data_IF_073308949441
#
_entry.id   IF_073308949441
#
_cell.length_a   1.000
_cell.length_b   1.000
_cell.length_c   1.000
_cell.angle_alpha   90.00
_cell.angle_beta   90.00
_cell.angle_gamma   90.00
#
_symmetry.space_group_name_H-M   'P 1'
#
loop_
_entity.id
_entity.type
_entity.pdbx_description
1 polymer ?
#
# COMPACT_ATOMS: atom_id res chain seq x y z
N UNK A 1 4.18 19.04 -3.96
CA UNK A 1 3.86 17.98 -4.97
C UNK A 1 2.96 18.27 -5.83
N UNK A 2 3.06 18.44 -7.42
CA UNK A 2 2.42 18.20 -8.17
C UNK A 2 2.11 16.86 -9.06
N UNK A 3 1.25 16.69 -9.51
CA UNK A 3 0.64 15.43 -9.90
C UNK A 3 0.13 15.85 -11.05
N UNK A 4 0.43 15.52 -12.35
CA UNK A 4 -0.74 15.70 -13.69
C UNK A 4 -1.01 13.75 -13.89
N UNK A 5 -2.00 13.80 -15.13
CA UNK A 5 -2.67 12.83 -15.54
C UNK A 5 -1.66 11.69 -15.88
N UNK A 6 -1.02 12.30 -16.50
CA UNK A 6 0.38 11.55 -17.30
C UNK A 6 1.11 10.96 -16.46
N UNK A 7 0.85 11.08 -15.35
CA UNK A 7 2.07 10.57 -14.44
C UNK A 7 1.85 9.26 -14.10
N UNK A 8 0.41 9.35 -13.99
CA UNK A 8 -0.46 7.87 -13.79
C UNK A 8 -0.30 6.41 -14.49
N UNK A 9 1.39 6.38 -14.85
CA UNK A 9 1.33 5.18 -15.54
C UNK A 9 1.69 3.74 -14.99
N UNK A 10 1.57 3.37 -13.61
CA UNK A 10 1.53 1.80 -13.16
C UNK A 10 0.56 1.48 -12.88
N UNK A 11 0.16 0.49 -13.04
CA UNK A 11 -1.25 -0.78 -12.10
C UNK A 11 -1.32 -1.11 -11.12
N UNK A 12 -2.23 -0.43 -10.30
CA UNK A 12 -2.23 -0.90 -9.09
C UNK A 12 -3.34 -1.70 -8.67
N UNK A 13 -3.20 -2.91 -7.79
CA UNK A 13 -4.43 -3.63 -7.64
C UNK A 13 -4.48 -2.97 -5.65
N UNK A 14 -5.86 -2.48 -5.44
CA UNK A 14 -5.71 -2.59 -4.40
C UNK A 14 -6.82 -3.97 -3.59
N UNK A 15 -5.86 -4.56 -2.47
CA UNK A 15 -6.28 -5.28 -1.82
C UNK A 15 -6.72 -5.29 -0.59
N UNK A 16 -8.38 -6.02 -0.01
CA UNK A 16 -8.75 -6.07 1.13
C UNK A 16 -8.95 -6.81 2.07
N UNK A 17 -8.11 -6.63 2.82
CA UNK A 17 -8.43 -7.72 4.12
C UNK A 17 -9.67 -8.50 4.10
N UNK A 18 -10.02 -9.46 4.21
CA UNK A 18 -11.57 -10.14 4.35
C UNK A 18 -11.30 -11.18 5.45
N UNK A 19 -11.75 -11.09 6.74
CA UNK A 19 -11.89 -12.19 7.66
C UNK A 19 -12.77 -13.03 7.45
N UNK A 20 -12.02 -14.03 7.15
CA UNK A 20 -12.67 -15.90 7.14
C UNK A 20 -12.23 -16.31 8.84
N UNK A 21 -13.45 -16.65 9.67
CA UNK A 21 -13.09 -17.66 10.78
C UNK A 21 -12.32 -18.54 10.29
N UNK A 22 -11.68 -19.67 10.85
CA UNK A 22 -11.66 -20.81 11.04
C UNK A 22 -12.44 -21.89 11.36
N UNK A 23 -12.61 -22.75 10.98
CA UNK A 23 -13.37 -24.05 11.92
C UNK A 23 -13.26 -23.83 13.59
N UNK A 24 -12.22 -23.66 13.90
CA UNK A 24 -11.04 -23.08 15.36
C UNK A 24 -11.28 -21.77 15.91
N UNK A 25 -12.52 -20.65 15.37
CA UNK A 25 -12.55 -19.13 15.67
C UNK A 25 -11.15 -18.45 15.71
N UNK A 26 -10.13 -19.03 15.21
CA UNK A 26 -8.82 -18.82 15.44
C UNK A 26 -8.88 -17.54 14.00
N UNK A 27 -7.93 -16.36 14.04
CA UNK A 27 -7.47 -15.34 13.36
C UNK A 27 -7.09 -15.67 11.84
N UNK A 28 -7.38 -16.30 11.14
CA UNK A 28 -6.11 -17.09 10.23
C UNK A 28 -5.60 -15.49 9.63
N UNK A 29 -4.62 -15.93 8.84
CA UNK A 29 -3.92 -15.25 7.83
C UNK A 29 -4.78 -14.76 7.10
N UNK A 30 -5.42 -13.20 6.86
CA UNK A 30 -6.15 -12.57 6.38
C UNK A 30 -6.52 -12.72 5.07
N UNK A 31 -7.21 -13.81 4.07
CA UNK A 31 -7.48 -13.70 2.79
C UNK A 31 -7.23 -12.13 2.51
N UNK A 32 -7.21 -11.72 1.37
CA UNK A 32 -6.67 -10.32 0.72
C UNK A 32 -7.19 -10.74 -0.59
N UNK A 33 -8.67 -9.99 -0.74
CA UNK A 33 -9.29 -9.73 -1.89
C UNK A 33 -9.63 -8.78 -2.99
N UNK A 34 -9.37 -8.53 -3.88
CA UNK A 34 -8.94 -7.60 -4.45
C UNK A 34 -10.65 -6.45 -5.05
N UNK A 35 -10.09 -5.31 -3.92
CA UNK A 35 -11.18 -4.53 -4.10
C UNK A 35 -11.38 -3.51 -5.49
N UNK A 36 -10.28 -3.51 -5.92
CA UNK A 36 -10.03 -2.38 -7.03
C UNK A 36 -8.89 -2.15 -7.66
N UNK A 37 -8.98 -2.07 -9.15
CA UNK A 37 -7.86 -1.77 -9.59
C UNK A 37 -7.68 -0.61 -10.46
N UNK A 38 -6.61 0.17 -10.49
CA UNK A 38 -6.23 1.74 -11.16
C UNK A 38 -5.03 1.89 -11.61
N UNK A 39 -5.11 3.21 -12.42
CA UNK A 39 -3.74 3.52 -12.48
C UNK A 39 -3.33 4.58 -11.74
N UNK A 40 -1.78 4.60 -11.33
CA UNK A 40 -1.35 5.45 -10.29
C UNK A 40 0.40 5.94 -10.43
N UNK A 41 0.35 6.57 -9.76
CA UNK A 41 1.75 7.21 -9.73
C UNK A 41 2.50 6.70 -8.50
N UNK A 42 3.11 5.82 -8.74
CA UNK A 42 4.14 5.10 -7.43
C UNK A 42 5.06 5.66 -7.72
N UNK A 43 6.00 5.86 -6.41
CA UNK A 43 7.13 6.57 -6.46
C UNK A 43 7.86 6.22 -4.98
N UNK A 44 9.18 5.21 -4.59
CA UNK A 44 10.04 5.51 -3.26
C UNK A 44 10.19 6.66 -3.24
N UNK A 45 10.05 7.23 -1.82
CA UNK A 45 11.02 7.90 -1.20
C UNK A 45 11.60 7.78 -0.11
N UNK A 46 12.14 6.95 0.38
CA UNK A 46 12.83 6.63 1.56
C UNK A 46 13.06 5.44 2.01
N UNK A 47 14.08 4.82 2.13
CA UNK A 47 14.17 3.39 2.46
C UNK A 47 14.79 3.57 4.00
N UNK A 48 15.16 2.17 4.85
CA UNK A 48 15.25 2.35 6.08
C UNK A 48 15.88 0.57 6.47
N UNK A 49 16.61 0.95 7.03
CA UNK A 49 17.47 -0.54 7.84
C UNK A 49 17.19 -0.39 9.25
N UNK A 50 16.87 -1.08 9.92
CA UNK A 50 16.78 -1.03 11.37
C UNK A 50 17.48 -2.09 12.26
N UNK A 51 18.36 -2.31 12.46
CA UNK A 51 19.15 -3.35 12.58
C UNK A 51 18.80 -3.62 14.55
N UNK A 52 18.13 -4.47 14.31
CA UNK A 52 17.30 -5.19 15.86
C UNK A 52 18.88 -6.20 16.81
N UNK A 53 18.91 -6.58 17.58
CA UNK A 53 19.52 -7.68 18.19
C UNK A 53 19.43 -8.86 17.81
N UNK A 54 18.47 -9.65 17.14
CA UNK A 54 17.90 -10.61 15.96
C UNK A 54 17.96 -10.61 14.76
N UNK A 55 17.01 -9.52 14.16
CA UNK A 55 17.46 -9.26 12.90
C UNK A 55 17.24 -7.85 12.18
N UNK A 56 17.69 -7.86 11.03
CA UNK A 56 17.93 -6.85 10.17
C UNK A 56 16.60 -6.85 9.26
N UNK A 57 15.80 -5.27 10.02
CA UNK A 57 14.70 -5.21 9.11
C UNK A 57 14.90 -4.31 7.95
N UNK A 58 15.25 -4.35 6.68
CA UNK A 58 14.66 -3.56 5.93
C UNK A 58 13.42 -2.97 5.13
N UNK A 59 13.63 -1.79 5.00
CA UNK A 59 11.86 -1.45 4.53
C UNK A 59 12.08 -0.63 3.05
N UNK A 60 11.15 -0.23 2.12
CA UNK A 60 11.12 0.75 1.11
C UNK A 60 9.54 1.41 1.27
N UNK A 61 10.21 2.77 1.36
CA UNK A 61 8.67 3.58 1.70
C UNK A 61 8.48 4.11 0.56
N UNK A 62 7.16 3.97 -0.16
CA UNK A 62 6.32 4.33 -1.22
C UNK A 62 5.49 5.14 -1.57
N UNK A 63 4.97 6.68 -1.76
CA UNK A 63 4.12 7.57 -2.21
C UNK A 63 3.30 6.62 -3.69
N UNK A 64 1.98 6.43 -2.98
CA UNK A 64 1.21 6.10 -4.12
C UNK A 64 0.12 7.19 -3.80
N UNK A 65 -0.03 7.60 -5.72
CA UNK A 65 -1.27 8.92 -5.71
C UNK A 65 -2.10 8.44 -7.00
N UNK A 66 -2.89 8.36 -6.57
CA UNK A 66 -4.44 8.13 -7.44
C UNK A 66 -5.25 9.09 -7.46
N UNK A 67 -6.50 8.62 -8.74
CA UNK A 67 -7.57 9.56 -8.82
C UNK A 67 -8.16 9.41 -7.44
N UNK A 68 -8.46 10.97 -6.74
CA UNK A 68 -9.77 10.82 -5.71
C UNK A 68 -10.56 9.90 -5.61
N UNK A 69 -10.83 8.81 -4.01
CA UNK A 69 -11.91 8.43 -3.64
C UNK A 69 -11.68 8.33 -2.08
N UNK A 70 -12.85 8.08 -1.55
CA UNK A 70 -13.01 7.60 -0.39
C UNK A 70 -13.14 6.70 0.40
N UNK A 71 -13.23 5.43 -0.82
CA UNK A 71 -13.46 3.87 0.13
C UNK A 71 -12.51 3.23 -0.19
N UNK A 72 -11.22 4.06 -0.01
CA UNK A 72 -9.81 3.22 0.51
C UNK A 72 -9.21 3.55 1.94
N UNK A 73 -8.82 1.88 2.69
CA UNK A 73 -8.79 2.16 4.05
C UNK A 73 -6.90 2.17 4.12
N UNK A 74 -7.02 2.56 5.41
CA UNK A 74 -6.04 2.10 6.21
C UNK A 74 -5.31 1.07 5.87
N UNK A 75 -6.44 -0.42 6.31
CA UNK A 75 -5.88 -2.17 6.15
C UNK A 75 -6.15 -2.49 5.15
N UNK A 76 -6.23 -1.59 4.35
CA UNK A 76 -5.95 -2.12 2.40
C UNK A 76 -4.63 -2.14 2.57
N UNK A 77 -4.36 -3.25 1.59
CA UNK A 77 -2.98 -3.38 1.11
C UNK A 77 -2.85 -2.93 -0.35
N UNK A 78 -1.49 -2.81 -1.27
CA UNK A 78 -1.36 -2.22 -2.52
C UNK A 78 -0.45 -2.75 -3.39
N UNK A 79 -1.06 -3.95 -4.20
CA UNK A 79 -0.49 -4.91 -4.91
C UNK A 79 -0.21 -4.08 -6.12
N UNK A 80 1.58 -4.35 -6.12
CA UNK A 80 2.35 -3.11 -7.72
C UNK A 80 3.29 -4.01 -8.06
N UNK A 81 3.31 -4.94 -8.89
CA UNK A 81 3.94 -5.63 -9.69
C UNK A 81 4.28 -7.21 -8.88
N UNK A 82 5.30 -7.34 -8.43
CA UNK A 82 6.03 -8.39 -7.23
C UNK A 82 5.60 -8.06 -6.32
N UNK A 83 4.81 -6.96 -5.90
CA UNK A 83 4.92 -5.89 -4.20
C UNK A 83 3.59 -6.05 -3.84
N UNK A 84 3.76 -6.31 -2.56
CA UNK A 84 2.70 -5.78 -1.60
C UNK A 84 3.22 -4.94 -0.78
N UNK A 85 2.56 -3.53 -0.81
CA UNK A 85 2.71 -2.36 -0.11
C UNK A 85 1.86 -2.24 1.14
N UNK A 86 2.36 -2.61 2.65
CA UNK A 86 1.34 -2.01 3.45
C UNK A 86 0.89 -0.55 3.81
N UNK A 87 -0.26 -0.08 3.77
CA UNK A 87 -0.69 1.30 3.94
C UNK A 87 -0.28 1.46 5.25
N UNK A 88 0.10 2.68 5.55
CA UNK A 88 1.04 3.71 6.69
C UNK A 88 0.28 4.15 7.67
N UNK A 89 -0.91 5.01 7.12
CA UNK A 89 -1.66 6.29 7.25
C UNK A 89 -2.80 6.00 5.95
N UNK A 90 -3.84 6.44 7.16
CA UNK A 90 -4.87 7.05 6.21
C UNK A 90 -4.44 7.72 4.97
N UNK A 91 -5.60 7.18 4.00
CA UNK A 91 -5.42 7.60 2.68
C UNK A 91 -5.74 9.21 2.65
N UNK A 92 -5.06 10.11 1.97
CA UNK A 92 -5.51 11.77 2.54
C UNK A 92 -5.40 12.20 1.25
N UNK A 93 -6.16 13.45 0.68
CA UNK A 93 -6.48 14.45 0.02
C UNK A 93 -4.68 14.95 -0.07
N UNK A 94 -4.80 14.97 -1.46
CA UNK A 94 -3.35 15.72 -1.76
C UNK A 94 -3.08 16.99 -1.61
N UNK A 95 -4.70 17.82 -1.69
CA UNK A 95 -4.69 19.23 -1.67
C UNK A 95 -6.15 19.37 -1.46
N UNK A 96 -7.10 20.63 -1.12
CA UNK A 96 -8.60 20.79 -1.21
C UNK A 96 -8.89 20.66 -1.84
N UNK A 97 -8.44 20.08 -2.71
CA UNK A 97 -9.32 20.36 -4.44
C UNK A 97 -9.89 18.62 -4.26
N UNK A 98 -9.86 17.96 -3.60
CA UNK A 98 -10.05 16.51 -3.93
C UNK A 98 -9.42 15.91 -5.38
N UNK A 99 -8.72 16.08 -5.90
CA UNK A 99 -8.41 15.48 -7.15
C UNK A 99 -7.57 14.64 -7.27
N UNK A 100 -6.14 14.18 -6.31
CA UNK A 100 -5.61 13.14 -5.91
C UNK A 100 -5.88 12.44 -4.44
N UNK A 101 -5.65 10.93 -4.38
CA UNK A 101 -5.97 10.43 -3.11
C UNK A 101 -4.21 10.39 -3.01
N UNK A 102 -3.67 10.31 -1.90
CA UNK A 102 -2.28 10.17 -1.68
C UNK A 102 -2.16 8.67 -0.45
N UNK A 103 -1.73 8.00 -0.94
CA UNK A 103 -1.42 6.43 0.40
C UNK A 103 0.02 6.58 0.15
N UNK A 104 0.64 6.30 1.58
CA UNK A 104 1.74 6.40 2.10
C UNK A 104 1.84 4.63 2.20
N UNK A 105 2.46 4.14 1.80
CA UNK A 105 2.28 2.10 2.28
C UNK A 105 4.12 2.19 2.61
N UNK A 106 4.54 0.99 2.50
CA UNK A 106 5.88 0.18 2.65
C UNK A 106 5.92 -1.17 2.30
N UNK A 107 6.82 -1.54 1.81
CA UNK A 107 7.41 -2.48 1.71
C UNK A 107 8.52 -3.33 2.83
N UNK A 108 8.11 -4.64 3.58
CA UNK A 108 9.01 -5.26 3.79
C UNK A 108 9.84 -5.84 2.94
N UNK A 109 11.07 -5.40 3.10
CA UNK A 109 12.19 -6.26 2.02
C UNK A 109 12.51 -7.83 3.22
N UNK A 110 11.74 -9.19 2.51
CA UNK A 110 12.84 -10.30 3.30
C UNK A 110 14.10 -10.25 3.02
N UNK A 111 14.40 -11.20 3.27
CA UNK A 111 16.03 -11.50 2.91
C UNK A 111 16.09 -12.57 1.69
N UNK A 112 16.69 -12.14 0.50
CA UNK A 112 16.46 -13.53 0.02
C UNK A 112 17.24 -14.86 0.38
N UNK A 113 16.65 -16.26 0.39
CA UNK A 113 17.69 -17.06 1.09
C UNK A 113 18.67 -17.85 0.67
#
# INVERSE_FOLDING_TARGET
>A
MYVNIGELRHRITVLRPRDAPDEAGNLVEQSRERYCTCWAKVLPFAAKISDGYAEQVKEVEYRVVMRYREDIRDTDFIEWGNKVLEIKAPPYAMDGRKRWLVIECRELVEDEP
#
